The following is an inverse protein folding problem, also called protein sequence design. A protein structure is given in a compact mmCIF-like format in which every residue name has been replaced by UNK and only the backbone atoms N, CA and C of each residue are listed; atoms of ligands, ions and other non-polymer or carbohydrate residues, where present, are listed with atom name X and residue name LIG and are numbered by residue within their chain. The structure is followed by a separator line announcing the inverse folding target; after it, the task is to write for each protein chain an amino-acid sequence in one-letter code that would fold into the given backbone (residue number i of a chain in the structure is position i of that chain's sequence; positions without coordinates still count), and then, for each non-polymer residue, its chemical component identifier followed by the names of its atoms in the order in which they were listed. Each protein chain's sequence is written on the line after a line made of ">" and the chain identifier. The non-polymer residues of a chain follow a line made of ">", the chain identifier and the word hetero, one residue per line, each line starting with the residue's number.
data_IF_303692320782
#
_entry.id   IF_303692320782
#
_cell.length_a   1.000
_cell.length_b   1.000
_cell.length_c   1.000
_cell.angle_alpha   90.00
_cell.angle_beta   90.00
_cell.angle_gamma   90.00
#
_symmetry.space_group_name_H-M   'P 1'
#
loop_
_entity.id
_entity.type
_entity.pdbx_description
1 polymer ?
#
# COMPACT_ATOMS: atom_id res chain seq x y z
N UNK A 1 4.09 -12.26 2.44
CA UNK A 1 5.11 -11.20 2.65
C UNK A 1 5.42 -10.45 1.64
N UNK A 2 5.20 -9.54 1.70
CA UNK A 2 5.40 -8.24 0.69
C UNK A 2 6.85 -8.65 -0.43
N UNK A 3 7.32 -8.33 -1.45
CA UNK A 3 8.76 -8.17 -1.85
C UNK A 3 8.81 -6.91 -2.32
N UNK A 4 10.05 -6.39 -2.20
CA UNK A 4 10.42 -4.85 -2.78
C UNK A 4 10.87 -5.14 -4.42
N UNK A 5 11.59 -6.23 -4.44
CA UNK A 5 11.57 -6.30 -6.12
C UNK A 5 10.32 -6.34 -7.24
N UNK A 6 9.14 -6.44 -6.33
CA UNK A 6 7.82 -6.43 -6.98
C UNK A 6 7.12 -5.28 -6.72
N UNK A 7 7.32 -4.48 -6.76
CA UNK A 7 6.41 -3.27 -6.33
C UNK A 7 5.63 -2.64 -7.44
N UNK A 8 4.43 -2.67 -7.66
CA UNK A 8 4.03 -1.81 -8.75
C UNK A 8 4.58 -0.56 -8.94
N UNK A 9 4.82 -0.39 -10.37
CA UNK A 9 5.36 1.16 -10.57
C UNK A 9 4.68 2.29 -10.39
N UNK A 10 3.46 2.19 -9.87
CA UNK A 10 2.78 3.54 -9.43
C UNK A 10 2.93 4.18 -7.98
N UNK A 11 3.32 3.15 -7.38
CA UNK A 11 3.71 3.66 -6.05
C UNK A 11 4.72 4.66 -5.95
N UNK A 12 4.45 5.73 -4.96
CA UNK A 12 5.53 6.79 -4.77
C UNK A 12 6.77 6.31 -3.92
N UNK A 13 7.40 6.95 -4.46
CA UNK A 13 8.84 6.49 -3.55
C UNK A 13 8.73 6.41 -2.44
N UNK A 14 9.26 5.98 -1.20
CA UNK A 14 9.44 5.95 0.23
C UNK A 14 9.07 4.39 0.77
N UNK A 15 8.71 4.61 2.28
CA UNK A 15 8.58 3.66 3.10
C UNK A 15 7.84 2.18 2.71
N UNK A 16 6.61 2.80 2.32
CA UNK A 16 5.43 1.71 1.97
C UNK A 16 5.35 1.65 0.85
N UNK A 17 5.07 0.62 0.54
CA UNK A 17 4.59 0.09 -1.18
C UNK A 17 3.63 -0.93 -1.00
N UNK A 18 2.55 -1.18 -2.32
CA UNK A 18 2.04 -2.75 -2.70
C UNK A 18 3.01 -3.27 -3.71
N UNK A 19 2.94 -4.66 -3.57
CA UNK A 19 3.61 -5.39 -4.90
C UNK A 19 3.08 -6.37 -5.48
N UNK A 20 3.07 -7.24 -6.34
CA UNK A 20 2.21 -7.65 -7.64
C UNK A 20 1.05 -8.57 -6.65
N UNK A 21 1.54 -9.12 -5.33
CA UNK A 21 0.73 -9.83 -5.01
C UNK A 21 -0.97 -9.44 -4.97
N UNK A 22 -0.89 -8.23 -4.95
CA UNK A 22 -2.28 -7.31 -4.45
C UNK A 22 -3.19 -7.95 -5.43
N UNK A 23 -4.38 -8.01 -4.59
CA UNK A 23 -5.77 -8.85 -4.93
C UNK A 23 -6.69 -8.16 -4.96
N UNK A 24 -6.73 -6.46 -5.22
CA UNK A 24 -7.44 -5.66 -5.11
C UNK A 24 -8.86 -5.72 -4.50
N UNK A 25 -8.68 -6.35 -3.12
CA UNK A 25 -9.80 -5.92 -2.69
C UNK A 25 -10.28 -5.35 -1.44
N UNK A 26 -9.60 -3.78 -1.71
CA UNK A 26 -10.20 -2.94 -1.36
C UNK A 26 -9.70 -2.44 0.39
N UNK A 27 -9.62 -3.35 0.90
CA UNK A 27 -9.63 -3.04 2.57
C UNK A 27 -8.43 -1.66 2.98
N UNK A 28 -7.33 -1.66 2.07
CA UNK A 28 -6.05 -0.70 2.13
C UNK A 28 -6.64 0.72 1.95
N UNK A 29 -7.66 1.15 1.31
CA UNK A 29 -8.09 2.24 0.37
C UNK A 29 -9.20 2.60 0.91
N UNK A 30 -10.07 1.59 1.68
CA UNK A 30 -10.85 1.75 3.27
C UNK A 30 -10.36 2.30 4.73
N UNK A 31 -9.06 1.72 4.29
CA UNK A 31 -8.45 1.69 5.86
C UNK A 31 -7.54 2.68 5.85
N UNK A 32 -6.68 3.27 5.33
CA UNK A 32 -5.75 4.61 4.72
C UNK A 32 -6.28 5.27 3.54
N UNK A 33 -7.78 5.82 3.17
CA UNK A 33 -7.99 6.50 2.02
C UNK A 33 -7.13 7.85 1.86
N UNK A 34 -5.87 8.65 2.28
CA UNK A 34 -5.49 9.03 1.88
C UNK A 34 -4.09 8.94 1.33
N UNK A 35 -3.72 7.12 1.45
CA UNK A 35 -2.66 7.22 1.25
C UNK A 35 -2.51 5.61 0.03
N UNK A 36 -3.58 5.26 0.16
CA UNK A 36 -3.64 4.42 -1.00
C UNK A 36 -4.99 4.74 -2.21
N UNK A 37 -4.46 4.34 -3.38
CA UNK A 37 -5.32 4.68 -4.29
C UNK A 37 -5.42 3.05 -5.11
N UNK A 38 -6.46 2.99 -6.29
CA UNK A 38 -6.42 2.14 -7.38
C UNK A 38 -5.75 2.30 -8.49
N UNK A 39 -5.14 1.07 -9.41
CA UNK A 39 -5.13 1.09 -10.54
C UNK A 39 -6.01 0.69 -11.24
N UNK A 40 -6.94 1.49 -11.99
CA UNK A 40 -8.02 1.11 -12.83
C UNK A 40 -7.65 0.62 -14.15
N UNK A 41 -6.43 0.24 -14.67
CA UNK A 41 -6.03 -0.27 -15.55
C UNK A 41 -5.69 -1.42 -15.04
N UNK A 42 -4.70 -1.77 -13.87
CA UNK A 42 -3.95 -2.99 -13.44
C UNK A 42 -4.85 -3.33 -12.49
N UNK A 43 -5.86 -3.12 -12.24
CA UNK A 43 -6.54 -4.08 -11.11
C UNK A 43 -6.17 -4.62 -10.02
N UNK A 44 -5.23 -3.02 -9.47
CA UNK A 44 -4.32 -3.78 -7.82
C UNK A 44 -4.69 -1.85 -7.24
N UNK A 45 -3.98 -2.19 -6.11
CA UNK A 45 -4.02 -0.67 -5.33
C UNK A 45 -2.14 -0.95 -5.19
N UNK A 46 -2.49 0.51 -5.26
CA UNK A 46 -0.73 1.08 -5.10
C UNK A 46 -0.62 2.27 -3.83
N UNK A 47 0.42 2.68 -3.20
CA UNK A 47 0.95 4.08 -2.72
C UNK A 47 0.79 4.93 -3.38
N UNK A 48 -0.26 5.57 -3.40
CA UNK A 48 -0.06 6.93 -3.83
C UNK A 48 0.42 8.50 -3.27
N UNK A 49 0.19 7.97 -2.26
CA UNK A 49 1.01 9.03 -0.76
C UNK A 49 1.72 8.72 0.43
N UNK A 50 3.11 8.91 0.47
CA UNK A 50 3.83 8.07 1.84
C UNK A 50 2.63 9.25 3.01
N UNK A 51 3.25 8.10 4.37
CA UNK A 51 2.44 9.05 5.39
C UNK A 51 2.84 10.24 6.05
N UNK A 52 2.30 11.51 5.95
CA UNK A 52 3.21 12.99 6.45
C UNK A 52 2.77 13.34 7.84
N UNK A 53 2.31 12.13 8.79
CA UNK A 53 1.69 12.59 9.98
C UNK A 53 1.31 11.19 10.72
N UNK A 54 1.16 11.66 11.97
CA UNK A 54 1.47 9.67 12.92
C UNK A 54 -0.20 9.43 12.31
N UNK A 55 -0.99 10.73 12.51
CA UNK A 55 -2.00 9.55 11.83
C UNK A 55 -2.35 8.53 10.69
N UNK A 56 -2.27 8.85 9.34
CA UNK A 56 -1.69 8.20 8.07
C UNK A 56 -0.88 7.49 8.75
N UNK A 57 0.41 7.53 9.39
CA UNK A 57 1.29 6.29 9.55
C UNK A 57 0.62 5.37 10.21
N UNK A 58 -0.48 5.57 11.15
CA UNK A 58 -1.10 4.49 11.67
C UNK A 58 -2.06 3.86 11.07
N UNK A 59 -2.65 4.79 10.13
CA UNK A 59 -3.50 4.24 8.83
C UNK A 59 -2.70 3.19 7.97
N UNK A 60 -1.99 3.51 7.58
CA UNK A 60 -0.97 2.81 6.77
C UNK A 60 -0.73 1.56 7.43
N UNK A 61 -0.29 1.50 8.65
CA UNK A 61 0.80 0.34 9.61
C UNK A 61 -1.06 -0.82 9.67
N UNK A 62 -2.09 -0.07 10.04
CA UNK A 62 -3.53 -1.01 10.04
C UNK A 62 -3.24 -1.47 9.15
N UNK A 63 -3.28 -0.57 7.33
CA UNK A 63 -3.56 -1.11 5.91
C UNK A 63 -2.19 -2.50 6.07
N UNK A 64 -1.66 -2.06 6.18
CA UNK A 64 -0.23 -3.56 6.13
C UNK A 64 -0.92 -4.15 6.70
N UNK A 65 -0.90 -4.71 8.34
CA UNK A 65 -1.05 -5.66 8.87
C UNK A 65 -2.69 -6.64 8.90
N UNK A 66 -3.59 -5.30 7.99
CA UNK A 66 -5.05 -6.13 7.43
C UNK A 66 -5.05 -6.77 6.13
N UNK A 67 -3.61 -6.53 5.15
CA UNK A 67 -4.01 -6.97 4.26
C UNK A 67 -3.94 -8.71 3.86
N UNK A 68 -4.90 -9.13 3.32
CA UNK A 68 -5.05 -10.68 3.26
C UNK A 68 -4.58 -11.42 2.82
N UNK A 69 -3.25 -10.67 1.87
CA UNK A 69 -1.95 -11.38 0.76
C UNK A 69 -1.15 -10.88 1.59
N UNK A 70 -0.84 -10.24 2.64
CA UNK A 70 0.49 -9.45 2.69
C UNK A 70 1.08 -8.64 1.43
N UNK A 71 0.44 -7.95 0.92
CA UNK A 71 0.58 -7.44 -0.37
C UNK A 71 1.31 -5.86 0.12
N UNK A 72 1.29 -5.31 0.75
CA UNK A 72 2.02 -4.16 1.49
C UNK A 72 2.99 -4.48 2.55
N UNK A 73 3.91 -3.69 1.85
CA UNK A 73 5.58 -4.19 2.79
C UNK A 73 5.49 -2.32 2.80
N UNK A 74 6.73 -2.62 4.24
CA UNK A 74 7.37 -1.53 4.54
C UNK A 74 8.80 -1.93 4.65
N UNK A 75 9.95 -2.01 4.12
CA UNK A 75 11.25 -2.02 4.08
C UNK A 75 11.90 -1.27 4.95
N UNK A 76 11.38 -0.13 5.36
CA UNK A 76 12.13 1.02 6.02
C UNK A 76 12.77 1.77 4.99
N UNK A 77 12.49 3.60 5.40
CA UNK A 77 13.72 4.56 4.45
C UNK A 77 15.25 3.82 4.52
#
# INVERSE_FOLDING_TARGET
>A
MAVAANKHKENVPGKYYVDDQCIDCDLCRETAPNNFARSDEGGYSYVAKQPENDEEEAQCKQAMEGCPVEAIGNDGA
#
